data_IF_675119795054
#
_entry.id   IF_675119795054
#
_cell.length_a   1.000
_cell.length_b   1.000
_cell.length_c   1.000
_cell.angle_alpha   90.00
_cell.angle_beta   90.00
_cell.angle_gamma   90.00
#
_symmetry.space_group_name_H-M   'P 1'
#
loop_
_entity.id
_entity.type
_entity.pdbx_description
1 polymer ?
#
# COMPACT_ATOMS: atom_id res chain seq x y z
N UNK A 1 -2.17 5.01 11.17
CA UNK A 1 -1.32 3.47 10.65
C UNK A 1 -2.27 2.21 10.85
N UNK A 2 -2.12 1.71 9.97
CA UNK A 2 -2.60 0.33 9.09
C UNK A 2 -1.66 -1.34 9.02
N UNK A 3 -1.57 -1.81 9.76
CA UNK A 3 -1.59 -2.83 9.46
C UNK A 3 -2.03 -4.35 8.86
N UNK A 4 -1.78 -4.48 7.66
CA UNK A 4 -2.46 -5.33 6.41
C UNK A 4 -1.73 -6.64 6.00
N UNK A 5 -2.15 -7.27 5.27
CA UNK A 5 -1.78 -8.35 4.58
C UNK A 5 -1.78 -8.43 3.09
N UNK A 6 -0.98 -8.28 1.82
CA UNK A 6 -1.48 -8.16 0.72
C UNK A 6 -1.80 -9.53 0.18
N UNK A 7 -3.34 -9.33 -0.42
CA UNK A 7 -4.22 -10.20 -1.27
C UNK A 7 -3.88 -10.52 -2.35
N UNK A 8 -3.35 -9.15 -3.46
CA UNK A 8 -3.04 -9.66 -4.41
C UNK A 8 -3.02 -8.23 -5.27
N UNK A 9 -2.83 -8.34 -6.37
CA UNK A 9 -2.48 -6.68 -7.11
C UNK A 9 -3.76 -6.41 -8.03
N UNK A 10 -3.82 -4.91 -8.85
CA UNK A 10 -5.20 -4.84 -8.69
C UNK A 10 -4.58 -4.26 -10.22
N UNK A 11 -5.06 -4.78 -11.31
CA UNK A 11 -4.77 -4.64 -12.99
C UNK A 11 -5.71 -3.42 -13.05
N UNK A 12 -5.19 -2.60 -13.73
CA UNK A 12 -5.87 -1.69 -14.52
C UNK A 12 -5.64 -1.37 -15.72
N UNK A 13 -6.30 -1.17 -16.83
CA UNK A 13 -5.79 -0.84 -18.16
C UNK A 13 -5.47 0.18 -18.51
N UNK A 14 -6.56 1.26 -17.79
CA UNK A 14 -6.11 2.91 -17.78
C UNK A 14 -6.12 3.58 -16.42
N UNK A 15 -5.75 4.72 -16.45
CA UNK A 15 -5.16 5.20 -15.34
C UNK A 15 -5.43 6.73 -15.60
N UNK A 16 -5.82 8.11 -15.00
CA UNK A 16 -5.61 9.29 -15.08
C UNK A 16 -4.50 9.47 -14.73
N UNK A 17 -4.21 10.80 -15.97
CA UNK A 17 -2.69 10.89 -15.92
C UNK A 17 -1.88 11.60 -14.66
N UNK A 18 -2.60 12.14 -13.52
CA UNK A 18 -2.20 12.28 -12.19
C UNK A 18 -1.58 11.11 -11.51
N UNK A 19 -2.35 9.85 -11.94
CA UNK A 19 -1.66 8.71 -11.45
C UNK A 19 0.07 8.04 -11.46
N UNK A 20 0.75 7.62 -10.81
CA UNK A 20 1.60 7.64 -10.62
C UNK A 20 2.02 6.40 -11.33
N UNK A 21 2.97 6.21 -12.07
CA UNK A 21 3.23 4.62 -12.27
C UNK A 21 3.51 3.57 -10.74
N UNK A 22 3.56 2.64 -11.06
CA UNK A 22 3.19 1.81 -9.76
C UNK A 22 2.56 0.22 -9.80
N UNK A 23 2.53 -0.12 -8.80
CA UNK A 23 1.31 -1.16 -8.64
C UNK A 23 0.81 -0.62 -7.69
N UNK A 24 -0.54 -1.09 -7.74
CA UNK A 24 -1.80 -1.04 -7.02
C UNK A 24 -2.05 -1.96 -6.42
N UNK A 25 -1.86 -2.49 -4.79
CA UNK A 25 -2.25 -3.80 -4.36
C UNK A 25 -3.52 -3.93 -3.57
N UNK A 26 -4.13 -4.89 -3.36
CA UNK A 26 -5.30 -5.46 -2.50
C UNK A 26 -4.75 -5.88 -1.38
N UNK A 27 -4.88 -4.92 -0.27
CA UNK A 27 -4.87 -5.47 1.22
C UNK A 27 -5.72 -5.65 1.91
N UNK A 28 -6.01 -6.71 2.72
CA UNK A 28 -6.91 -7.08 3.57
C UNK A 28 -6.33 -6.83 4.93
N UNK A 29 -6.99 -5.72 5.74
CA UNK A 29 -6.67 -5.36 7.09
C UNK A 29 -6.48 -6.66 8.29
N UNK A 30 -6.28 -5.96 9.47
CA UNK A 30 -6.12 -6.82 10.60
C UNK A 30 -7.49 -6.62 10.86
N UNK A 31 -8.68 -6.05 10.68
CA UNK A 31 -10.20 -5.36 11.04
C UNK A 31 -11.06 -6.57 10.10
N UNK A 32 -10.27 -6.75 9.12
CA UNK A 32 -10.71 -7.73 7.78
C UNK A 32 -11.65 -6.80 6.86
N UNK A 33 -10.87 -5.67 7.02
CA UNK A 33 -11.85 -4.54 5.59
C UNK A 33 -10.66 -4.81 4.71
N UNK A 34 -11.17 -4.90 3.42
CA UNK A 34 -10.23 -4.89 2.00
C UNK A 34 -10.04 -3.42 2.10
N UNK A 35 -8.85 -2.69 1.38
CA UNK A 35 -8.43 -1.62 0.58
C UNK A 35 -7.56 -1.49 -0.51
N UNK A 36 -7.38 -0.53 -1.61
CA UNK A 36 -6.33 -0.43 -2.31
C UNK A 36 -5.37 0.51 -1.74
N UNK A 37 -3.95 -0.04 -2.21
CA UNK A 37 -2.68 0.61 -1.31
C UNK A 37 -1.88 0.75 -2.55
N UNK A 38 -1.20 1.91 -2.57
CA UNK A 38 0.03 1.89 -3.78
C UNK A 38 1.15 1.56 -3.14
N UNK A 39 1.78 0.88 -3.83
CA UNK A 39 2.98 0.52 -3.78
C UNK A 39 4.41 0.83 -4.30
N UNK A 40 5.26 1.14 -3.28
CA UNK A 40 6.32 1.83 -4.29
C UNK A 40 7.38 0.95 -3.80
N UNK A 41 7.44 -0.56 -2.99
CA UNK A 41 8.34 -1.38 -2.68
C UNK A 41 8.53 -2.64 -3.44
N UNK A 42 7.24 -2.92 -4.15
CA UNK A 42 7.03 -4.07 -4.41
C UNK A 42 7.11 -5.33 -3.74
N UNK A 43 6.53 -5.20 -3.16
CA UNK A 43 5.54 -6.25 -1.85
C UNK A 43 5.13 -7.16 -3.09
N UNK A 44 4.69 -7.98 -2.42
CA UNK A 44 4.11 -9.45 -3.09
C UNK A 44 2.99 -10.22 -2.27
N UNK A 45 1.84 -10.82 -2.65
CA UNK A 45 0.79 -11.51 -2.06
C UNK A 45 1.00 -12.33 -1.26
N UNK A 46 0.93 -12.28 0.07
CA UNK A 46 1.26 -12.90 1.35
C UNK A 46 2.09 -12.17 2.73
N UNK A 47 2.64 -11.03 2.10
CA UNK A 47 3.27 -10.11 2.78
C UNK A 47 2.48 -9.03 3.40
N UNK A 48 3.24 -9.04 4.82
CA UNK A 48 2.69 -8.28 5.83
C UNK A 48 3.16 -6.93 5.62
N UNK A 49 2.56 -5.86 5.25
CA UNK A 49 2.42 -4.40 5.43
C UNK A 49 2.17 -3.30 6.34
N UNK A 50 2.82 -2.28 6.55
CA UNK A 50 2.25 -1.36 7.21
C UNK A 50 1.60 0.01 6.13
N UNK A 51 0.53 0.65 6.11
CA UNK A 51 0.07 1.62 5.21
C UNK A 51 -0.65 3.10 5.98
N UNK A 52 -0.46 3.67 5.35
CA UNK A 52 -0.57 5.11 5.98
C UNK A 52 -1.41 5.81 5.13
N UNK A 53 -2.43 6.07 5.16
CA UNK A 53 -3.85 6.52 4.87
C UNK A 53 -4.34 8.30 4.64
N UNK A 54 -5.33 8.74 3.72
CA UNK A 54 -5.47 9.95 3.86
C UNK A 54 -4.35 11.21 3.09
N UNK A 55 -4.22 12.30 3.62
CA UNK A 55 -3.26 13.27 3.25
C UNK A 55 -1.87 12.72 3.32
N UNK A 56 -1.53 12.11 4.42
CA UNK A 56 0.06 11.62 4.71
C UNK A 56 0.37 10.44 3.50
N UNK A 57 -0.25 9.81 3.29
CA UNK A 57 -0.13 9.01 2.07
C UNK A 57 0.32 10.11 0.25
N UNK A 58 -0.91 10.89 0.26
CA UNK A 58 -0.79 12.13 -0.88
C UNK A 58 0.40 12.96 -0.92
N UNK A 59 0.81 12.91 0.58
CA UNK A 59 1.99 14.16 0.55
C UNK A 59 3.56 13.10 -0.08
N UNK A 60 3.39 11.78 -0.09
CA UNK A 60 4.37 11.46 -0.57
C UNK A 60 4.94 11.36 -2.02
N UNK A 61 4.08 12.19 -2.47
CA UNK A 61 3.93 12.68 -3.76
C UNK A 61 4.07 14.14 -3.92
N UNK A 62 5.56 14.36 -3.89
CA UNK A 62 6.23 16.25 -3.64
C UNK A 62 5.99 16.53 -4.78
N UNK A 63 5.87 16.41 -5.97
CA UNK A 63 6.05 16.78 -7.27
C UNK A 63 4.71 17.59 -7.63
N UNK A 64 3.79 16.29 -7.55
CA UNK A 64 2.35 16.87 -7.52
C UNK A 64 1.55 16.05 -7.19
N UNK A 65 0.10 16.54 -6.74
CA UNK A 65 -1.10 16.28 -5.83
C UNK A 65 -1.27 14.80 -6.83
N UNK A 66 -1.05 13.51 -5.79
CA UNK A 66 -1.79 12.12 -6.39
C UNK A 66 -2.80 11.42 -5.99
N UNK A 67 -3.85 11.25 -6.88
CA UNK A 67 -5.16 10.95 -6.14
C UNK A 67 -4.45 9.35 -5.49
N UNK A 68 -3.98 9.34 -4.38
CA UNK A 68 -3.90 8.26 -3.61
C UNK A 68 -4.29 8.17 -2.21
N UNK A 69 -5.02 7.44 -1.44
CA UNK A 69 -5.07 8.27 -0.04
C UNK A 69 -4.42 6.99 1.06
N UNK A 70 -3.90 5.67 -0.03
CA UNK A 70 -3.31 4.50 1.09
C UNK A 70 -2.19 4.34 0.88
N UNK A 71 -0.88 4.15 1.16
CA UNK A 71 0.69 3.96 0.55
C UNK A 71 0.92 2.97 1.35
N UNK A 72 1.71 2.41 0.98
CA UNK A 72 2.20 1.36 1.58
C UNK A 72 3.49 1.58 1.97
N UNK A 73 4.26 1.81 2.92
CA UNK A 73 5.03 2.58 3.55
C UNK A 73 6.54 1.41 4.71
N UNK A 74 6.00 0.09 4.64
CA UNK A 74 6.79 -0.30 4.90
C UNK A 74 6.41 -2.31 5.04
N UNK A 75 7.24 -3.26 4.32
CA UNK A 75 6.84 -4.56 5.29
C UNK A 75 7.58 -4.72 6.19
N UNK A 76 6.45 -5.83 6.90
CA UNK A 76 6.62 -6.44 8.27
C UNK A 76 7.60 -7.57 8.21
N UNK A 77 8.71 -7.69 8.53
CA UNK A 77 9.36 -9.16 8.91
C UNK A 77 8.98 -9.98 9.95
N UNK A 78 7.55 -11.00 10.26
CA UNK A 78 7.39 -11.50 10.91
C UNK A 78 8.78 -12.32 11.92
N UNK A 79 9.49 -12.32 11.60
CA UNK A 79 10.92 -13.05 12.32
C UNK A 79 11.47 -12.72 13.23
N UNK A 80 11.60 -11.23 12.71
CA UNK A 80 12.05 -10.09 13.51
C UNK A 80 11.30 -9.82 14.95
N UNK A 81 10.29 -10.15 14.50
CA UNK A 81 8.92 -9.65 16.04
C UNK A 81 8.92 -11.00 16.66
N UNK A 82 9.34 -12.37 16.35
CA UNK A 82 9.09 -13.36 16.86
C UNK A 82 10.25 -13.56 17.97
N UNK A 83 11.53 -12.85 17.40
CA UNK A 83 13.02 -13.13 18.31
C UNK A 83 13.11 -12.08 19.29
N UNK A 84 12.01 -10.90 19.29
CA UNK A 84 11.74 -10.04 20.37
C UNK A 84 11.91 -9.99 21.58
#
# INVERSE_FOLDING_TARGET
MIKGRVSGKVWSSRRIGSMPSGALLEVKTEKGDTLIAFDPLGCAPGEQVLITQGSVAAGYFTERSAPIDALIIGSIDEENIQKS
#
